data_IF_735375283501
#
_entry.id   IF_735375283501
#
_cell.length_a   1.000
_cell.length_b   1.000
_cell.length_c   1.000
_cell.angle_alpha   90.00
_cell.angle_beta   90.00
_cell.angle_gamma   90.00
#
_symmetry.space_group_name_H-M   'P 1'
#
loop_
_entity.id
_entity.type
_entity.pdbx_description
1 polymer ?
#
# COMPACT_ATOMS: atom_id res chain seq x y z
N UNK A 1 34.70 62.44 48.23
CA UNK A 1 34.62 62.60 46.83
C UNK A 1 33.56 61.40 46.26
N UNK A 2 32.14 61.69 45.35
CA UNK A 2 31.86 62.64 44.53
C UNK A 2 31.64 61.43 43.46
N UNK A 3 30.20 61.31 42.86
CA UNK A 3 29.34 62.14 42.55
C UNK A 3 28.61 61.27 41.61
N UNK A 4 26.85 61.42 41.58
CA UNK A 4 26.07 61.42 40.49
C UNK A 4 26.45 62.13 39.46
N UNK A 5 26.00 62.68 38.55
CA UNK A 5 24.43 62.01 37.80
C UNK A 5 24.08 61.31 37.44
N UNK A 6 23.05 61.27 36.45
CA UNK A 6 21.48 61.65 36.27
C UNK A 6 21.30 62.15 34.92
N UNK A 7 20.72 61.40 33.83
CA UNK A 7 20.09 61.21 32.91
C UNK A 7 18.14 60.87 32.63
N UNK A 8 16.85 61.00 33.00
CA UNK A 8 15.76 62.29 31.80
C UNK A 8 15.16 60.73 30.82
N UNK A 9 14.04 61.45 30.75
CA UNK A 9 13.07 60.85 30.21
C UNK A 9 12.97 60.87 28.60
N UNK A 10 11.69 60.31 28.27
CA UNK A 10 11.28 60.66 27.14
C UNK A 10 10.48 58.88 26.83
N UNK A 11 8.81 59.39 26.98
CA UNK A 11 7.93 59.99 26.63
C UNK A 11 7.50 60.15 24.84
N UNK A 12 6.45 59.51 25.25
CA UNK A 12 5.23 59.61 23.64
C UNK A 12 5.66 58.34 22.39
N UNK A 13 4.20 57.14 22.66
CA UNK A 13 2.99 57.71 21.71
C UNK A 13 3.06 57.33 20.19
N UNK A 14 1.84 56.44 20.09
CA UNK A 14 1.02 55.85 18.98
C UNK A 14 1.23 54.39 18.75
N UNK A 15 0.30 53.62 18.31
CA UNK A 15 -1.10 54.03 17.86
C UNK A 15 -1.28 54.19 16.13
N UNK A 16 -1.45 52.70 16.22
CA UNK A 16 -1.72 52.74 14.48
C UNK A 16 -2.01 51.08 14.30
N UNK A 17 -3.41 50.99 13.46
CA UNK A 17 -3.76 49.28 13.48
C UNK A 17 -3.28 49.53 11.91
N UNK A 18 -2.81 47.92 11.31
CA UNK A 18 -2.46 47.87 10.49
C UNK A 18 -3.30 45.97 9.79
N UNK A 19 -4.07 46.05 10.10
CA UNK A 19 -4.43 45.05 9.61
C UNK A 19 -4.26 44.54 8.31
N UNK A 20 -3.18 44.11 7.61
CA UNK A 20 -3.19 42.78 6.88
C UNK A 20 -3.36 42.01 6.54
N UNK A 21 -4.70 41.92 5.78
CA UNK A 21 -5.31 40.92 5.36
C UNK A 21 -4.57 40.93 4.34
N UNK A 22 -2.97 40.29 4.29
CA UNK A 22 -2.22 39.31 3.19
C UNK A 22 -3.17 37.92 2.66
N UNK A 23 -3.80 38.35 1.47
CA UNK A 23 -4.23 37.45 0.53
C UNK A 23 -3.06 36.06 0.26
N UNK A 24 -3.82 34.95 0.84
CA UNK A 24 -2.75 33.42 0.98
C UNK A 24 -3.33 33.08 -0.70
N UNK A 25 -1.69 34.06 -1.47
CA UNK A 25 -1.41 33.57 -2.43
C UNK A 25 -0.27 32.51 -2.23
N UNK A 26 0.12 31.91 -0.71
CA UNK A 26 1.02 30.94 -1.15
C UNK A 26 0.82 29.70 -0.80
N UNK A 27 0.43 28.72 -1.39
CA UNK A 27 -0.08 27.59 -0.89
C UNK A 27 -0.75 26.71 -2.53
N UNK A 28 -0.30 26.88 -3.14
CA UNK A 28 -1.03 26.39 -4.29
C UNK A 28 -0.80 24.74 -4.56
N UNK A 29 -1.35 23.69 -4.41
CA UNK A 29 -1.32 21.93 -4.25
C UNK A 29 -1.27 21.51 -5.82
N UNK A 30 -0.28 20.59 -5.04
CA UNK A 30 0.21 19.39 -5.85
C UNK A 30 -1.39 19.40 -7.38
N UNK A 31 -2.62 18.84 -7.13
CA UNK A 31 -3.84 18.26 -8.04
C UNK A 31 -3.99 19.12 -8.99
N UNK A 32 -3.61 20.66 -8.95
CA UNK A 32 -4.12 21.74 -10.27
C UNK A 32 -3.54 21.36 -11.15
N UNK A 33 -2.19 20.46 -11.12
CA UNK A 33 -1.13 20.65 -11.59
C UNK A 33 -1.82 18.68 -12.73
N UNK A 34 -1.92 18.20 -11.24
CA UNK A 34 -2.49 16.46 -11.90
C UNK A 34 -3.77 16.56 -13.01
N UNK A 35 -4.59 17.20 -12.72
CA UNK A 35 -5.82 17.69 -13.24
C UNK A 35 -5.44 18.16 -14.65
N UNK A 36 -4.51 19.13 -14.88
CA UNK A 36 -4.07 19.76 -16.24
C UNK A 36 -3.69 19.28 -16.95
N UNK A 37 -2.12 18.45 -16.43
CA UNK A 37 -1.59 17.33 -17.28
C UNK A 37 -2.43 16.23 -17.55
N UNK A 38 -3.26 15.63 -17.24
CA UNK A 38 -4.33 14.19 -17.08
C UNK A 38 -5.21 15.11 -18.44
N UNK A 39 -5.77 15.94 -18.08
CA UNK A 39 -6.47 16.88 -19.32
C UNK A 39 -5.37 16.50 -20.59
N UNK A 40 -4.05 17.02 -20.99
CA UNK A 40 -3.14 16.82 -21.83
C UNK A 40 -3.01 15.74 -22.34
N UNK A 41 -2.99 14.69 -21.26
CA UNK A 41 -2.25 13.58 -21.58
C UNK A 41 -3.48 12.28 -22.12
N UNK A 42 -5.09 12.94 -21.75
CA UNK A 42 -6.06 12.11 -21.72
C UNK A 42 -7.10 12.63 -23.18
N UNK A 43 -6.07 13.28 -23.70
CA UNK A 43 -7.23 13.38 -25.32
C UNK A 43 -7.04 12.49 -26.54
N UNK A 44 -7.84 11.19 -26.61
CA UNK A 44 -7.98 10.39 -27.49
C UNK A 44 -9.54 9.44 -26.94
N UNK A 45 -10.23 9.19 -27.88
CA UNK A 45 -11.56 9.45 -27.79
C UNK A 45 -12.33 8.09 -27.14
N UNK A 46 -13.47 8.49 -26.76
CA UNK A 46 -14.81 7.79 -26.63
C UNK A 46 -15.23 7.46 -25.12
N UNK A 47 -15.85 8.69 -24.92
CA UNK A 47 -17.10 9.16 -23.86
C UNK A 47 -18.29 9.43 -24.70
N UNK A 48 -19.04 8.75 -25.26
CA UNK A 48 -20.37 8.91 -25.52
C UNK A 48 -21.43 10.01 -24.66
N UNK A 49 -21.19 11.04 -24.58
CA UNK A 49 -22.25 11.88 -24.12
C UNK A 49 -23.41 11.32 -24.01
N UNK A 50 -23.71 10.73 -22.89
CA UNK A 50 -25.07 11.00 -21.99
C UNK A 50 -25.20 11.19 -20.69
N UNK A 51 -25.61 12.65 -20.60
CA UNK A 51 -25.58 14.02 -19.50
C UNK A 51 -26.64 13.30 -18.76
N UNK A 52 -26.30 12.80 -17.47
CA UNK A 52 -27.53 12.26 -16.55
C UNK A 52 -27.23 13.74 -16.08
N UNK A 53 -29.12 14.18 -16.35
CA UNK A 53 -29.20 15.10 -15.53
C UNK A 53 -29.43 15.23 -14.00
N UNK A 54 -28.70 15.71 -13.13
CA UNK A 54 -28.65 15.41 -11.73
C UNK A 54 -30.07 16.07 -11.40
N UNK A 55 -30.80 15.22 -10.76
CA UNK A 55 -32.24 15.50 -9.97
C UNK A 55 -31.67 16.19 -8.92
N UNK A 56 -32.75 17.05 -7.91
CA UNK A 56 -32.64 17.70 -6.79
C UNK A 56 -32.03 16.51 -5.45
N UNK A 57 -32.42 17.59 -4.44
CA UNK A 57 -31.41 16.89 -3.28
C UNK A 57 -32.26 15.98 -2.92
N UNK A 58 -31.09 14.17 -2.97
CA UNK A 58 -32.14 12.92 -2.11
C UNK A 58 -30.86 13.23 -1.02
N UNK A 59 -31.67 12.37 0.02
CA UNK A 59 -31.07 12.28 1.24
C UNK A 59 -29.46 11.70 1.55
N UNK A 60 -29.26 11.95 2.41
CA UNK A 60 -27.57 11.89 2.90
C UNK A 60 -27.46 9.96 2.61
N UNK A 61 -26.56 9.44 1.99
CA UNK A 61 -26.10 8.18 1.82
C UNK A 61 -26.41 7.52 3.33
N UNK A 62 -26.81 6.30 3.69
CA UNK A 62 -26.88 5.50 4.86
C UNK A 62 -25.56 4.71 4.76
N UNK A 63 -24.31 5.47 5.50
CA UNK A 63 -23.33 4.34 5.74
C UNK A 63 -23.61 3.21 5.53
N UNK A 64 -23.50 1.69 5.21
CA UNK A 64 -23.98 0.48 5.39
C UNK A 64 -23.03 -0.11 6.72
N UNK A 65 -23.62 -1.32 7.86
CA UNK A 65 -22.88 -1.10 8.67
C UNK A 65 -21.88 -1.88 8.58
N UNK A 66 -20.69 -1.68 9.71
CA UNK A 66 -19.78 -2.43 9.34
C UNK A 66 -19.70 -4.07 9.59
N UNK A 67 -19.47 -5.13 8.51
CA UNK A 67 -19.28 -6.37 8.56
C UNK A 67 -18.35 -6.70 9.44
N UNK A 68 -18.55 -6.61 10.88
CA UNK A 68 -17.87 -7.71 11.55
C UNK A 68 -17.22 -8.85 11.36
N UNK A 69 -16.56 -9.82 10.15
CA UNK A 69 -16.25 -10.79 10.24
C UNK A 69 -15.49 -11.55 11.84
N UNK A 70 -16.35 -12.27 12.25
CA UNK A 70 -15.42 -13.39 13.53
C UNK A 70 -14.89 -14.06 12.97
N UNK A 71 -13.91 -14.50 13.48
CA UNK A 71 -12.85 -15.71 13.28
C UNK A 71 -13.89 -17.16 12.78
N UNK A 72 -15.13 -17.26 13.21
CA UNK A 72 -15.75 -18.61 12.31
C UNK A 72 -16.15 -18.85 10.93
N UNK A 73 -15.77 -17.29 10.44
CA UNK A 73 -15.87 -17.81 9.30
C UNK A 73 -14.72 -17.58 8.48
N UNK A 74 -13.90 -18.01 8.83
CA UNK A 74 -12.67 -18.51 8.25
C UNK A 74 -12.75 -20.27 7.99
N UNK A 75 -13.02 -20.55 9.03
CA UNK A 75 -14.12 -22.34 9.49
C UNK A 75 -15.17 -22.42 7.60
N UNK A 76 -16.16 -21.66 8.43
CA UNK A 76 -17.31 -21.63 7.21
C UNK A 76 -16.86 -20.96 5.77
N UNK A 77 -15.59 -20.13 5.56
CA UNK A 77 -15.40 -19.79 4.02
C UNK A 77 -14.18 -20.93 3.72
N UNK A 78 -13.81 -21.84 4.66
CA UNK A 78 -12.87 -22.74 4.56
C UNK A 78 -13.97 -23.79 4.12
N UNK A 79 -15.09 -24.17 4.92
CA UNK A 79 -15.84 -25.27 4.34
C UNK A 79 -17.32 -25.08 3.92
N UNK A 80 -17.74 -23.66 3.71
CA UNK A 80 -18.97 -23.10 3.30
C UNK A 80 -18.92 -22.58 2.11
N UNK A 81 -17.82 -21.91 1.49
CA UNK A 81 -17.75 -21.80 -0.29
C UNK A 81 -16.98 -23.25 0.01
N UNK A 82 -18.22 -24.71 -0.72
CA UNK A 82 -18.21 -25.53 -0.92
C UNK A 82 -16.95 -26.14 -1.02
N UNK A 83 -16.42 -26.93 -0.33
CA UNK A 83 -14.69 -27.44 -0.79
C UNK A 83 -15.22 -28.57 -1.67
N UNK A 84 -14.45 -28.64 -3.26
CA UNK A 84 -14.79 -29.28 -4.09
C UNK A 84 -14.92 -30.54 -3.30
N UNK A 85 -15.89 -31.77 -4.26
CA UNK A 85 -16.50 -32.79 -3.31
C UNK A 85 -14.90 -34.01 -3.42
N UNK A 86 -14.29 -33.44 -4.18
CA UNK A 86 -12.87 -34.05 -4.69
C UNK A 86 -11.86 -33.22 -4.00
N UNK A 87 -12.00 -32.20 -2.99
CA UNK A 87 -10.90 -31.80 -1.94
C UNK A 87 -10.71 -32.87 -1.12
N UNK A 88 -9.49 -33.53 -1.42
CA UNK A 88 -9.31 -34.46 -0.35
C UNK A 88 -9.14 -34.00 1.41
N UNK A 89 -9.86 -34.88 1.64
CA UNK A 89 -10.80 -34.45 3.11
C UNK A 89 -9.30 -33.61 3.87
N UNK A 90 -9.69 -32.25 4.05
CA UNK A 90 -8.42 -31.49 4.34
C UNK A 90 -7.76 -32.09 5.50
N UNK A 91 -6.61 -32.27 5.18
CA UNK A 91 -5.55 -33.49 5.69
C UNK A 91 -5.53 -32.10 7.52
N UNK A 92 -6.37 -32.66 8.51
CA UNK A 92 -6.00 -31.89 9.74
C UNK A 92 -5.10 -31.34 10.07
N UNK A 93 -4.24 -32.00 10.07
CA UNK A 93 -2.39 -32.33 9.60
C UNK A 93 -1.88 -30.98 8.67
N UNK A 94 -2.54 -30.32 7.84
CA UNK A 94 -2.23 -28.70 6.98
C UNK A 94 -2.50 -28.10 8.58
N UNK A 95 -3.37 -27.70 9.04
CA UNK A 95 -3.67 -26.86 9.82
C UNK A 95 -2.78 -26.72 10.99
N UNK A 96 -1.97 -28.10 12.00
CA UNK A 96 -1.14 -28.44 12.39
C UNK A 96 0.63 -27.78 12.45
N UNK A 97 0.60 -28.19 10.68
CA UNK A 97 2.08 -27.31 10.12
C UNK A 97 1.77 -25.79 9.44
N UNK A 98 0.93 -25.23 8.90
CA UNK A 98 0.30 -23.99 8.58
C UNK A 98 -0.44 -23.20 9.70
N UNK A 99 -0.11 -22.04 9.88
CA UNK A 99 -0.70 -21.35 11.05
C UNK A 99 -2.14 -20.55 9.46
N UNK A 100 -3.26 -20.36 10.22
CA UNK A 100 -4.86 -20.68 9.66
C UNK A 100 -4.93 -19.30 8.50
N UNK A 101 -4.12 -18.18 8.53
CA UNK A 101 -3.74 -16.67 7.70
C UNK A 101 -2.95 -17.34 6.65
N UNK A 102 -1.50 -18.44 6.79
CA UNK A 102 -0.72 -18.32 5.75
C UNK A 102 -1.48 -19.84 4.99
N UNK A 103 -2.36 -20.41 5.62
CA UNK A 103 -3.10 -21.07 4.91
C UNK A 103 -3.97 -21.02 3.81
N UNK A 104 -4.81 -19.67 4.22
CA UNK A 104 -6.13 -19.43 3.54
C UNK A 104 -5.21 -18.28 2.58
N UNK A 105 -4.12 -17.77 2.74
CA UNK A 105 -3.51 -17.04 1.31
C UNK A 105 -2.73 -17.66 0.71
N UNK A 106 -2.28 -19.06 1.17
CA UNK A 106 -1.96 -19.62 0.15
C UNK A 106 -2.99 -20.63 -0.85
N UNK A 107 -3.89 -20.91 -0.09
CA UNK A 107 -5.27 -21.36 -1.12
C UNK A 107 -5.85 -19.76 -2.28
N UNK A 108 -5.98 -18.94 -1.42
CA UNK A 108 -6.44 -17.97 -2.31
C UNK A 108 -5.30 -17.45 -3.80
N UNK A 109 -4.10 -17.74 -3.20
CA UNK A 109 -3.19 -17.37 -4.82
C UNK A 109 -3.17 -18.47 -5.15
N UNK A 110 -3.46 -20.16 -5.00
CA UNK A 110 -2.69 -21.22 -6.21
C UNK A 110 -3.90 -21.53 -6.47
N UNK A 111 -4.83 -21.14 -5.49
CA UNK A 111 -6.21 -22.48 -5.84
C UNK A 111 -5.92 -24.04 -5.96
N UNK A 112 -4.92 -24.32 -5.52
CA UNK A 112 -4.20 -25.72 -5.86
C UNK A 112 -4.23 -26.03 -4.03
N UNK A 113 -5.08 -27.25 -3.99
CA UNK A 113 -4.21 -28.20 -2.91
C UNK A 113 -2.96 -28.56 -2.77
N UNK A 114 -2.46 -29.07 -3.90
CA UNK A 114 -1.29 -29.53 -4.10
C UNK A 114 0.19 -28.83 -3.69
N UNK A 115 -0.10 -27.63 -4.12
CA UNK A 115 0.97 -26.48 -3.81
C UNK A 115 0.75 -25.78 -2.44
N UNK A 116 -0.65 -25.98 -1.89
CA UNK A 116 -0.67 -25.94 -0.77
C UNK A 116 0.27 -26.97 0.33
N UNK A 117 -0.16 -27.82 -0.29
CA UNK A 117 0.70 -29.45 1.00
C UNK A 117 2.26 -29.38 0.60
N UNK A 118 2.68 -28.93 -1.04
CA UNK A 118 3.88 -28.72 -0.98
C UNK A 118 4.28 -27.49 -0.34
N UNK A 119 3.70 -26.70 0.12
CA UNK A 119 4.21 -25.17 0.95
C UNK A 119 4.56 -26.11 2.53
N UNK A 120 3.25 -26.92 2.92
CA UNK A 120 3.05 -27.51 4.32
C UNK A 120 4.94 -27.89 4.62
N UNK A 121 4.76 -28.77 3.42
CA UNK A 121 5.78 -30.12 3.49
C UNK A 121 7.30 -28.80 3.61
N UNK A 122 7.79 -27.97 2.66
CA UNK A 122 8.17 -26.73 2.64
C UNK A 122 8.96 -26.16 3.89
N UNK A 123 7.53 -25.18 4.55
CA UNK A 123 7.50 -25.02 5.80
C UNK A 123 8.03 -25.56 6.90
N UNK A 124 7.38 -26.69 6.71
CA UNK A 124 8.15 -27.82 8.12
C UNK A 124 9.95 -27.50 8.61
N UNK A 125 10.23 -27.35 7.31
CA UNK A 125 11.88 -27.60 7.27
C UNK A 125 11.92 -25.87 7.26
N UNK A 126 11.57 -24.56 6.97
CA UNK A 126 11.74 -23.59 7.79
C UNK A 126 12.51 -23.28 9.03
N UNK A 127 13.35 -22.09 9.24
CA UNK A 127 13.92 -21.65 10.87
C UNK A 127 12.29 -20.55 10.83
N UNK A 128 12.71 -20.52 12.34
CA UNK A 128 11.57 -19.81 12.44
C UNK A 128 11.60 -18.49 12.08
N UNK A 129 12.91 -17.49 11.91
CA UNK A 129 12.93 -16.14 11.15
C UNK A 129 12.68 -16.40 9.55
N UNK A 130 12.39 -17.59 9.16
CA UNK A 130 12.06 -17.73 7.86
C UNK A 130 10.99 -17.42 7.37
N UNK A 131 10.35 -18.76 8.44
CA UNK A 131 8.77 -18.61 8.70
C UNK A 131 7.78 -17.18 9.06
N UNK A 132 8.64 -16.67 9.94
CA UNK A 132 7.52 -15.26 10.38
C UNK A 132 7.92 -14.14 9.16
N UNK A 133 9.25 -14.34 8.36
CA UNK A 133 9.47 -13.60 7.44
C UNK A 133 7.92 -13.86 6.15
N UNK A 134 7.81 -15.34 5.58
CA UNK A 134 7.00 -15.60 4.81
C UNK A 134 5.75 -15.52 4.96
N UNK A 135 5.12 -15.58 6.74
CA UNK A 135 3.94 -15.50 7.45
C UNK A 135 3.70 -13.64 7.31
N UNK A 136 4.26 -13.09 7.22
CA UNK A 136 4.18 -11.43 7.23
C UNK A 136 5.40 -10.96 6.62
N UNK A 137 5.16 -10.63 5.43
CA UNK A 137 6.57 -9.90 4.35
C UNK A 137 6.67 -8.27 4.99
N UNK A 138 5.63 -8.19 5.67
CA UNK A 138 5.23 -6.36 5.68
C UNK A 138 5.24 -6.41 7.38
N UNK A 139 5.79 -7.45 8.21
CA UNK A 139 5.91 -7.25 8.96
C UNK A 139 4.78 -7.55 10.26
N UNK A 140 5.05 -6.97 11.47
CA UNK A 140 3.75 -6.68 12.17
C UNK A 140 3.45 -4.99 12.52
N UNK A 141 3.49 -4.27 11.49
CA UNK A 141 3.33 -2.92 11.37
C UNK A 141 3.88 -2.20 12.29
N UNK A 142 5.05 -2.63 12.81
CA UNK A 142 6.18 -1.89 13.85
C UNK A 142 6.87 -0.71 13.06
N UNK A 143 7.26 -0.15 13.44
CA UNK A 143 8.31 0.95 12.68
C UNK A 143 9.56 1.18 13.13
N UNK A 144 10.30 0.53 12.22
CA UNK A 144 11.93 0.02 12.06
C UNK A 144 12.22 -0.19 10.68
N UNK A 145 13.32 -0.88 10.53
CA UNK A 145 13.70 -1.72 9.42
C UNK A 145 12.90 -2.77 9.09
N UNK A 146 12.24 -2.99 7.93
CA UNK A 146 11.45 -4.54 7.11
C UNK A 146 12.41 -5.12 6.67
N UNK A 147 11.99 -6.29 6.82
CA UNK A 147 13.10 -7.54 6.21
C UNK A 147 12.68 -8.22 5.32
N UNK A 148 13.27 -8.88 4.68
CA UNK A 148 13.05 -10.16 3.71
C UNK A 148 14.55 -11.10 4.14
N UNK A 149 14.32 -12.46 4.55
CA UNK A 149 15.46 -13.29 4.40
C UNK A 149 16.49 -12.47 5.34
N UNK A 150 16.36 -11.54 6.63
CA UNK A 150 17.35 -10.55 7.45
C UNK A 150 18.13 -9.44 6.54
N UNK A 151 17.49 -9.20 5.20
CA UNK A 151 18.38 -8.26 4.75
C UNK A 151 16.98 -6.68 4.52
N UNK A 152 17.29 -5.80 4.24
CA UNK A 152 16.16 -4.31 3.93
C UNK A 152 15.49 -4.44 3.07
N UNK A 153 14.31 -4.98 2.87
CA UNK A 153 13.17 -4.50 1.78
C UNK A 153 13.08 -3.74 0.97
N UNK A 154 14.29 -3.01 0.12
CA UNK A 154 14.77 -1.83 -0.31
C UNK A 154 14.42 -1.91 -1.83
N UNK A 155 14.18 -0.65 -2.12
CA UNK A 155 14.11 -0.39 -3.55
C UNK A 155 15.30 -0.32 -3.97
N UNK A 156 15.34 -1.32 -5.32
CA UNK A 156 16.95 -1.51 -6.23
C UNK A 156 17.10 0.07 -6.58
N UNK A 157 16.38 1.22 -7.05
CA UNK A 157 17.11 2.84 -7.86
C UNK A 157 15.75 3.26 -7.61
N UNK A 158 15.88 4.76 -8.06
CA UNK A 158 14.83 5.68 -7.52
C UNK A 158 13.91 6.01 -7.93
N UNK A 159 13.26 4.87 -9.31
CA UNK A 159 12.43 4.31 -9.90
C UNK A 159 11.29 3.42 -9.92
N UNK A 160 11.99 2.69 -8.92
CA UNK A 160 11.50 1.41 -8.33
C UNK A 160 10.69 1.17 -7.40
N UNK A 161 10.28 2.52 -6.80
CA UNK A 161 9.56 2.81 -5.56
C UNK A 161 8.13 2.40 -5.87
N UNK A 162 7.86 2.09 -6.47
CA UNK A 162 6.40 1.63 -7.05
C UNK A 162 6.57 -0.02 -7.61
N UNK A 163 7.33 -0.53 -8.19
CA UNK A 163 7.35 -1.82 -8.29
C UNK A 163 8.03 -2.43 -6.83
N UNK A 164 8.76 -2.22 -6.18
CA UNK A 164 8.60 -2.38 -4.61
C UNK A 164 7.51 -2.48 -3.80
N UNK A 165 6.97 -1.57 -3.73
CA UNK A 165 5.52 -1.73 -2.84
C UNK A 165 4.44 -2.50 -3.64
N UNK A 166 4.24 -3.16 -5.05
CA UNK A 166 3.46 -3.85 -5.48
C UNK A 166 4.33 -5.15 -5.60
N UNK A 167 5.44 -5.38 -5.41
CA UNK A 167 6.13 -6.80 -4.95
C UNK A 167 5.60 -7.11 -3.91
N UNK A 168 6.04 -6.23 -2.47
CA UNK A 168 5.59 -6.29 -1.12
C UNK A 168 3.95 -6.85 -0.83
N UNK A 169 3.46 -5.87 -1.63
CA UNK A 169 1.74 -6.21 -1.89
C UNK A 169 1.33 -7.46 -2.19
N UNK A 170 2.14 -8.27 -3.86
CA UNK A 170 1.50 -9.22 -3.85
C UNK A 170 2.31 -10.23 -2.76
N UNK A 171 3.59 -10.56 -2.19
CA UNK A 171 4.11 -11.17 -1.60
C UNK A 171 3.32 -10.95 -0.04
N UNK A 172 2.80 -9.95 0.88
CA UNK A 172 1.73 -9.94 2.08
C UNK A 172 0.68 -10.81 1.16
N UNK A 173 0.33 -11.07 0.16
CA UNK A 173 -0.93 -11.94 -0.69
C UNK A 173 -0.82 -13.13 -0.72
N UNK A 174 0.48 -13.48 -1.66
CA UNK A 174 0.97 -14.58 -1.36
C UNK A 174 2.08 -15.13 -1.02
N UNK A 175 2.22 -16.22 -0.05
CA UNK A 175 3.02 -16.94 0.77
C UNK A 175 4.30 -17.54 -0.18
N UNK A 176 3.99 -18.29 -1.28
CA UNK A 176 4.83 -18.96 -2.54
C UNK A 176 5.46 -17.91 -2.26
N UNK A 177 5.12 -16.42 -3.00
CA UNK A 177 5.87 -15.03 -3.39
C UNK A 177 6.97 -15.01 -2.38
N UNK A 178 6.34 -14.93 -1.20
CA UNK A 178 7.07 -14.22 0.40
C UNK A 178 8.24 -15.59 0.11
N UNK A 179 7.89 -16.85 0.17
CA UNK A 179 9.08 -18.11 0.21
C UNK A 179 10.05 -18.09 -0.88
N UNK A 180 9.51 -17.43 -1.81
CA UNK A 180 10.95 -17.54 -3.17
C UNK A 180 11.51 -16.43 -2.78
N UNK A 181 11.27 -15.25 -2.21
CA UNK A 181 11.82 -13.91 -1.89
C UNK A 181 13.01 -14.29 -0.87
N UNK A 182 11.97 -14.84 0.41
CA UNK A 182 13.03 -15.30 1.61
C UNK A 182 13.98 -16.52 1.54
N UNK A 183 13.69 -17.47 0.35
CA UNK A 183 14.78 -18.75 0.74
C UNK A 183 15.28 -19.22 -0.81
N UNK A 184 14.61 -18.36 -1.76
CA UNK A 184 14.88 -18.88 -3.33
C UNK A 184 14.26 -20.81 -3.46
N UNK A 185 13.16 -20.73 -2.53
CA UNK A 185 12.94 -22.42 -3.14
C UNK A 185 11.34 -21.70 -3.59
N UNK A 186 10.61 -22.60 -4.69
CA UNK A 186 9.57 -22.93 -4.75
C UNK A 186 8.94 -24.24 -4.45
N UNK A 187 7.44 -24.04 -4.78
CA UNK A 187 6.88 -25.69 -3.79
C UNK A 187 6.77 -26.46 -4.95
N UNK A 188 7.02 -27.89 -4.75
CA UNK A 188 6.01 -28.68 -5.93
C UNK A 188 4.77 -28.06 -6.58
N UNK A 189 4.37 -28.55 -7.27
CA UNK A 189 2.39 -27.90 -7.51
C UNK A 189 1.52 -29.61 -7.76
N UNK A 190 2.18 -30.85 -8.10
CA UNK A 190 1.87 -31.86 -7.99
C UNK A 190 1.85 -32.39 -9.09
N UNK A 191 2.28 -32.07 -10.39
CA UNK A 191 1.93 -31.74 -11.73
C UNK A 191 3.55 -32.39 -12.61
N UNK A 192 4.29 -32.35 -11.66
CA UNK A 192 5.99 -33.07 -11.32
C UNK A 192 6.42 -31.53 -11.76
N UNK A 193 5.75 -30.64 -11.88
CA UNK A 193 6.11 -29.08 -12.04
C UNK A 193 6.56 -28.12 -10.37
N UNK A 194 6.29 -27.40 -10.36
CA UNK A 194 6.44 -26.19 -9.33
C UNK A 194 5.93 -25.12 -9.46
N UNK A 195 5.09 -24.43 -8.25
CA UNK A 195 4.20 -23.44 -8.16
C UNK A 195 5.13 -22.13 -8.13
N UNK A 196 4.51 -21.29 -9.33
CA UNK A 196 5.13 -20.02 -10.12
C UNK A 196 3.92 -19.03 -9.76
N UNK A 197 4.53 -18.01 -8.75
CA UNK A 197 4.09 -17.20 -8.41
C UNK A 197 3.56 -16.21 -10.00
N UNK A 198 2.75 -15.35 -9.97
CA UNK A 198 2.38 -14.20 -10.93
C UNK A 198 3.67 -13.72 -11.96
N UNK A 199 4.28 -13.10 -10.64
CA UNK A 199 5.40 -12.02 -10.89
C UNK A 199 6.94 -13.31 -11.17
N UNK A 200 6.79 -13.96 -11.18
CA UNK A 200 7.71 -14.68 -11.87
C UNK A 200 7.52 -15.36 -13.05
N UNK A 201 6.59 -15.68 -13.73
CA UNK A 201 5.79 -16.29 -14.52
C UNK A 201 6.46 -16.04 -15.65
N UNK A 202 7.47 -14.73 -16.00
CA UNK A 202 8.31 -14.07 -17.47
C UNK A 202 9.59 -15.16 -16.93
N UNK A 203 10.13 -15.47 -16.00
CA UNK A 203 11.48 -15.77 -15.81
C UNK A 203 11.37 -17.28 -16.31
N UNK A 204 12.51 -17.25 -17.41
CA UNK A 204 12.68 -19.02 -17.65
C UNK A 204 13.57 -19.91 -16.69
N UNK A 205 13.68 -21.33 -16.62
CA UNK A 205 14.32 -22.09 -15.84
C UNK A 205 15.25 -21.88 -15.02
N UNK A 206 16.67 -20.87 -16.32
CA UNK A 206 17.88 -20.50 -16.67
C UNK A 206 18.03 -19.82 -15.23
N UNK A 207 16.58 -18.71 -15.56
CA UNK A 207 17.03 -17.31 -14.77
C UNK A 207 16.37 -17.54 -13.67
N UNK A 208 15.59 -19.01 -13.23
CA UNK A 208 15.41 -18.82 -11.68
C UNK A 208 16.31 -20.08 -11.10
N UNK A 209 16.80 -20.66 -11.72
CA UNK A 209 18.03 -21.41 -10.96
C UNK A 209 19.32 -20.89 -10.67
N UNK A 210 18.94 -19.47 -11.25
CA UNK A 210 20.24 -18.85 -11.14
C UNK A 210 20.15 -17.77 -10.19
N UNK A 211 18.56 -17.47 -9.82
CA UNK A 211 18.31 -16.75 -9.25
C UNK A 211 17.93 -17.21 -7.59
N UNK A 212 17.31 -18.36 -7.87
CA UNK A 212 17.34 -19.29 -6.18
C UNK A 212 18.67 -19.12 -4.99
N UNK A 213 20.17 -19.23 -5.88
CA UNK A 213 20.73 -19.53 -4.71
C UNK A 213 21.28 -18.33 -4.48
N UNK A 214 20.58 -16.89 -4.94
CA UNK A 214 21.17 -15.43 -4.82
C UNK A 214 20.70 -15.16 -3.62
N UNK A 215 21.24 -13.74 -3.01
CA UNK A 215 20.63 -13.38 -1.86
C UNK A 215 19.04 -12.94 -1.97
N UNK A 216 18.36 -12.57 -1.21
CA UNK A 216 16.98 -12.22 -0.96
C UNK A 216 16.82 -10.49 -1.08
N UNK A 217 17.83 -9.83 -1.74
CA UNK A 217 17.87 -8.80 -1.85
C UNK A 217 18.09 -8.53 -3.49
N UNK A 218 18.74 -9.80 -4.36
CA UNK A 218 18.91 -10.04 -5.56
C UNK A 218 17.92 -10.46 -6.25
N UNK A 219 16.88 -11.32 -5.70
CA UNK A 219 15.73 -12.18 -6.05
C UNK A 219 14.59 -10.91 -5.47
N UNK A 220 14.82 -9.70 -4.55
CA UNK A 220 13.58 -8.85 -4.52
C UNK A 220 13.62 -7.97 -5.66
N UNK A 221 15.29 -7.43 -5.89
CA UNK A 221 15.23 -6.71 -7.37
C UNK A 221 15.42 -7.43 -8.33
N UNK A 222 15.28 -8.76 -8.75
CA UNK A 222 14.79 -9.30 -9.77
C UNK A 222 12.96 -9.29 -10.02
N UNK A 223 12.32 -9.62 -9.08
CA UNK A 223 11.08 -9.37 -9.19
C UNK A 223 10.48 -7.97 -9.18
N UNK A 224 11.35 -7.24 -8.45
CA UNK A 224 10.86 -5.60 -8.89
C UNK A 224 11.11 -4.86 -10.45
N UNK A 225 12.08 -5.55 -10.95
CA UNK A 225 11.82 -5.47 -12.49
C UNK A 225 11.44 -5.72 -13.10
N UNK A 226 10.85 -7.35 -12.93
CA UNK A 226 9.54 -7.86 -13.51
C UNK A 226 8.33 -6.94 -13.47
N UNK A 227 7.68 -6.68 -12.00
CA UNK A 227 6.76 -5.89 -11.56
C UNK A 227 6.80 -4.61 -12.61
N UNK A 228 7.88 -3.56 -12.87
CA UNK A 228 8.39 -2.66 -12.92
C UNK A 228 8.12 -2.71 -14.59
N UNK A 229 8.34 -3.68 -15.80
CA UNK A 229 8.08 -3.73 -16.48
C UNK A 229 6.64 -3.92 -16.68
N UNK A 230 5.88 -5.05 -15.96
CA UNK A 230 4.40 -5.38 -15.90
C UNK A 230 3.69 -4.21 -15.90
N UNK A 231 4.02 -3.33 -15.03
CA UNK A 231 3.59 -1.96 -14.91
C UNK A 231 3.60 -0.98 -14.98
N UNK A 232 4.84 -0.80 -15.79
CA UNK A 232 4.91 0.26 -17.43
C UNK A 232 4.32 0.28 -18.58
N UNK A 233 4.28 -1.21 -19.10
CA UNK A 233 3.70 -1.72 -20.69
C UNK A 233 2.29 -1.05 -20.36
N UNK A 234 1.88 -0.84 -21.76
CA UNK A 234 0.45 -0.21 -21.88
C UNK A 234 -0.11 0.62 -21.28
N UNK A 235 0.81 1.77 -20.67
CA UNK A 235 -0.15 2.39 -19.54
C UNK A 235 -0.22 4.06 -20.54
N UNK A 236 -0.01 3.69 -22.08
CA UNK A 236 -0.58 4.94 -22.67
C UNK A 236 -1.10 4.38 -23.95
N UNK A 237 -2.40 3.60 -23.73
CA UNK A 237 -2.67 2.65 -24.84
C UNK A 237 -1.48 1.54 -25.04
N UNK A 238 -1.11 1.51 -26.41
CA UNK A 238 -0.24 0.40 -26.92
C UNK A 238 1.22 0.08 -26.24
N UNK A 239 1.17 1.90 -26.23
CA UNK A 239 2.75 2.04 -25.78
C UNK A 239 3.31 2.03 -23.94
N UNK A 240 4.85 1.91 -23.90
CA UNK A 240 5.20 2.10 -22.43
C UNK A 240 5.35 3.11 -21.99
N UNK A 241 5.13 3.28 -20.72
CA UNK A 241 5.15 4.58 -19.46
C UNK A 241 6.48 5.02 -19.72
N UNK A 242 7.32 5.68 -19.37
CA UNK A 242 8.76 6.17 -19.33
C UNK A 242 9.46 5.49 -17.97
N UNK A 243 9.89 4.57 -18.04
CA UNK A 243 10.54 3.96 -16.89
C UNK A 243 11.32 4.99 -15.75
N UNK A 244 11.96 6.08 -16.56
CA UNK A 244 12.39 7.12 -15.58
C UNK A 244 11.31 7.92 -14.67
N UNK A 245 10.23 7.63 -14.96
CA UNK A 245 8.84 8.30 -14.19
C UNK A 245 7.75 7.48 -13.18
N UNK A 246 8.79 6.08 -13.42
CA UNK A 246 8.31 4.88 -12.13
C UNK A 246 6.94 4.37 -12.87
N UNK A 247 6.39 4.22 -11.51
CA UNK A 247 5.05 3.44 -12.12
C UNK A 247 3.79 3.99 -12.08
N UNK A 248 2.66 4.18 -12.90
CA UNK A 248 1.81 5.49 -13.63
C UNK A 248 0.90 4.47 -12.55
N UNK A 249 -0.26 5.60 -11.74
CA UNK A 249 -1.03 5.16 -10.41
C UNK A 249 -2.36 3.97 -11.28
N UNK A 250 -2.94 4.09 -12.43
CA UNK A 250 -3.69 3.54 -13.03
C UNK A 250 -2.94 1.92 -13.20
N UNK A 251 -1.89 1.97 -13.84
CA UNK A 251 -1.42 0.64 -14.28
C UNK A 251 -1.02 0.03 -12.67
N UNK A 252 -0.16 0.71 -11.82
CA UNK A 252 -0.15 0.07 -10.34
C UNK A 252 -1.31 -0.69 -9.95
N UNK A 253 -2.50 -0.12 -10.00
CA UNK A 253 -3.93 -0.36 -9.80
C UNK A 253 -4.09 -1.65 -10.76
N UNK A 254 -3.90 -1.88 -11.84
CA UNK A 254 -3.95 -3.23 -13.04
C UNK A 254 -3.34 -4.37 -12.48
N UNK A 255 -1.77 -3.70 -11.53
CA UNK A 255 -0.79 -4.79 -11.53
C UNK A 255 -0.77 -5.16 -9.82
N UNK A 256 -1.26 -4.43 -8.84
CA UNK A 256 -1.43 -4.57 -7.78
C UNK A 256 -2.49 -5.89 -7.59
N UNK A 257 -1.85 -6.89 -6.86
CA UNK A 257 -2.68 -8.02 -6.41
C UNK A 257 -2.07 -8.48 -5.10
N UNK A 258 -3.69 -8.51 -4.53
CA UNK A 258 -3.99 -9.08 -2.89
C UNK A 258 -5.07 -9.50 -3.20
N UNK A 259 -4.99 -11.47 -2.73
CA UNK A 259 -6.06 -12.32 -2.73
C UNK A 259 -7.83 -11.31 -2.49
N UNK A 260 -8.88 -11.51 -3.08
CA UNK A 260 -10.11 -10.98 -2.96
C UNK A 260 -9.99 -9.24 -2.99
N UNK A 261 -8.98 -8.71 -3.38
CA UNK A 261 -9.03 -7.46 -3.62
C UNK A 261 -8.79 -7.13 -5.55
N UNK A 262 -10.01 -6.61 -6.46
CA UNK A 262 -8.92 -5.55 -7.24
C UNK A 262 -8.79 -4.50 -6.96
N UNK A 263 -7.77 -3.89 -7.56
CA UNK A 263 -7.52 -2.52 -7.51
C UNK A 263 -7.77 -1.26 -8.25
N UNK A 264 -8.13 -0.14 -7.82
CA UNK A 264 -8.28 1.16 -8.43
C UNK A 264 -7.75 2.17 -7.91
N UNK A 265 -7.11 3.20 -9.06
CA UNK A 265 -6.65 4.59 -8.67
C UNK A 265 -7.20 5.27 -8.38
N UNK A 266 -7.37 5.86 -7.18
CA UNK A 266 -7.98 7.31 -7.29
C UNK A 266 -7.19 8.43 -6.76
N UNK A 267 -7.28 9.80 -7.73
CA UNK A 267 -6.88 10.81 -7.78
C UNK A 267 -7.23 11.22 -6.59
N UNK A 268 -6.00 12.14 -5.96
CA UNK A 268 -6.74 12.45 -4.38
C UNK A 268 -6.33 14.34 -4.65
N UNK A 269 -6.98 15.13 -4.42
CA UNK A 269 -7.43 16.35 -3.85
C UNK A 269 -7.09 16.97 -2.67
N UNK A 270 -6.19 17.35 -2.31
CA UNK A 270 -5.77 17.98 -0.92
C UNK A 270 -5.99 18.86 -1.18
N UNK A 271 -6.42 19.59 -1.77
CA UNK A 271 -6.90 20.99 -1.47
C UNK A 271 -8.68 21.28 -0.39
N UNK A 272 -8.98 20.07 -1.34
CA UNK A 272 -10.62 19.56 -0.87
C UNK A 272 -10.36 18.44 0.31
N UNK A 273 -10.41 19.37 1.35
CA UNK A 273 -10.16 18.40 2.96
C UNK A 273 -11.64 17.84 2.83
N UNK A 274 -12.92 17.33 2.05
CA UNK A 274 -14.02 16.52 2.23
C UNK A 274 -13.62 15.47 1.21
N UNK A 275 -12.92 15.69 0.08
CA UNK A 275 -12.93 14.82 -0.94
C UNK A 275 -11.41 14.32 -0.08
N UNK A 276 -10.56 14.98 0.63
CA UNK A 276 -9.40 14.10 1.24
C UNK A 276 -9.81 12.97 2.42
N UNK A 277 -10.37 13.42 2.83
CA UNK A 277 -11.44 12.83 4.31
C UNK A 277 -11.70 11.63 3.47
N UNK A 278 -12.94 11.92 2.71
CA UNK A 278 -13.39 10.62 2.33
C UNK A 278 -12.54 9.47 0.93
N UNK A 279 -11.05 9.92 0.84
CA UNK A 279 -10.18 9.03 0.60
C UNK A 279 -9.55 8.14 1.74
N UNK A 280 -9.47 9.13 2.79
CA UNK A 280 -8.91 7.98 4.20
C UNK A 280 -9.50 7.19 4.39
N UNK A 281 -11.44 7.62 4.54
CA UNK A 281 -11.95 6.98 5.21
C UNK A 281 -12.29 5.43 4.08
N UNK A 282 -11.68 5.54 3.13
CA UNK A 282 -11.91 4.61 1.54
C UNK A 282 -10.40 3.61 2.77
N UNK A 283 -9.48 4.56 2.45
CA UNK A 283 -8.11 3.87 3.72
C UNK A 283 -8.53 2.86 4.35
N UNK A 284 -8.92 4.04 5.67
CA UNK A 284 -9.43 3.12 6.69
C UNK A 284 -9.94 1.99 6.90
N UNK A 285 -11.06 1.57 5.97
CA UNK A 285 -11.95 0.71 5.38
C UNK A 285 -11.13 -0.60 5.08
N UNK A 286 -10.28 -0.36 4.25
CA UNK A 286 -9.54 -1.12 3.41
C UNK A 286 -8.87 -1.69 4.33
N UNK A 287 -7.96 -1.37 5.25
CA UNK A 287 -6.90 -1.59 6.32
C UNK A 287 -7.82 -2.70 7.34
N UNK A 288 -8.96 -1.78 7.59
CA UNK A 288 -9.41 -2.40 8.57
C UNK A 288 -9.85 -3.85 8.23
N UNK A 289 -10.18 -3.75 7.24
CA UNK A 289 -10.49 -5.53 6.84
C UNK A 289 -8.88 -6.13 5.74
N UNK A 290 -7.82 -5.72 6.27
CA UNK A 290 -6.66 -6.34 6.28
C UNK A 290 -5.89 -6.10 4.43
N UNK A 291 -6.49 -5.25 3.93
CA UNK A 291 -5.66 -4.82 2.72
C UNK A 291 -5.28 -4.01 2.72
N UNK A 292 -3.99 -4.10 2.16
CA UNK A 292 -2.80 -3.17 2.30
C UNK A 292 -3.02 -2.06 1.15
N UNK A 293 -2.65 -1.10 1.31
CA UNK A 293 -3.20 0.30 -0.15
C UNK A 293 -1.84 1.27 -0.53
N UNK A 294 -1.20 0.89 -1.77
CA UNK A 294 -0.17 2.04 -1.88
C UNK A 294 -0.21 3.36 -1.93
N UNK A 295 0.13 4.57 -1.90
CA UNK A 295 -0.26 5.72 -1.42
C UNK A 295 0.92 6.51 -2.58
N UNK A 296 0.64 6.96 -3.60
CA UNK A 296 1.49 8.16 -4.07
C UNK A 296 1.61 9.20 -3.53
N UNK A 297 2.95 9.74 -3.58
CA UNK A 297 3.32 11.08 -2.48
C UNK A 297 3.78 11.94 -3.64
N UNK A 298 4.03 12.87 -3.13
CA UNK A 298 4.44 14.23 -4.07
C UNK A 298 4.54 15.67 -3.22
N UNK A 299 5.59 16.55 -3.98
CA UNK A 299 6.19 17.45 -3.63
C UNK A 299 5.05 19.14 -3.62
N UNK A 300 5.46 20.09 -3.30
CA UNK A 300 4.29 21.34 -3.15
C UNK A 300 4.44 22.30 -4.56
N UNK A 301 3.52 22.55 -5.15
CA UNK A 301 3.95 23.64 -6.67
C UNK A 301 4.90 24.54 -6.52
N UNK A 302 5.48 25.04 -5.15
CA UNK A 302 6.00 26.55 -4.66
C UNK A 302 7.64 25.96 -4.89
N UNK A 303 7.68 24.13 -4.80
CA UNK A 303 9.21 23.90 -5.21
C UNK A 303 9.14 23.46 -6.81
N UNK A 304 8.59 23.63 -7.46
CA UNK A 304 7.68 23.69 -9.55
C UNK A 304 7.39 22.98 -9.88
N UNK A 305 6.97 22.67 -10.82
CA UNK A 305 5.59 22.17 -11.23
C UNK A 305 6.11 19.98 -11.36
N UNK A 306 7.36 20.20 -11.75
CA UNK A 306 7.66 18.79 -11.73
C UNK A 306 7.39 18.44 -10.25
N UNK A 307 7.85 18.77 -9.34
CA UNK A 307 7.50 18.60 -8.12
C UNK A 307 6.08 17.95 -7.12
N UNK A 308 5.61 18.37 -8.22
CA UNK A 308 3.68 17.99 -7.51
C UNK A 308 3.09 16.83 -8.76
N UNK A 309 4.22 16.33 -9.40
CA UNK A 309 3.82 15.04 -9.73
C UNK A 309 3.94 13.68 -9.03
N UNK A 310 2.96 12.96 -8.80
CA UNK A 310 3.71 11.71 -8.09
C UNK A 310 4.81 11.04 -8.76
N UNK A 311 6.14 11.36 -7.57
CA UNK A 311 7.70 11.38 -7.01
C UNK A 311 7.77 9.81 -6.13
N UNK A 312 6.89 9.39 -5.45
CA UNK A 312 7.23 8.22 -4.65
C UNK A 312 6.10 7.67 -4.43
N UNK A 313 6.16 6.17 -4.10
CA UNK A 313 4.67 5.43 -3.85
C UNK A 313 5.67 4.67 -2.21
N UNK A 314 4.26 4.91 -1.60
CA UNK A 314 4.65 4.46 -0.27
C UNK A 314 3.47 3.12 -0.08
N UNK A 315 3.58 2.16 1.01
CA UNK A 315 2.58 1.08 1.23
C UNK A 315 1.94 1.40 2.51
N UNK A 316 1.08 1.93 2.70
CA UNK A 316 0.11 1.21 4.10
C UNK A 316 -0.28 0.32 4.67
N UNK A 317 0.50 -0.57 5.51
CA UNK A 317 0.09 -1.75 6.37
C UNK A 317 -1.20 -1.86 6.93
N UNK A 318 -1.83 -2.42 6.79
CA UNK A 318 -3.18 -3.32 7.70
C UNK A 318 -2.09 -3.45 9.19
N UNK A 319 -2.58 -2.77 10.25
CA UNK A 319 -2.31 -3.64 12.05
C UNK A 319 -1.93 -4.70 12.27
N UNK A 320 -1.12 -5.03 12.26
CA UNK A 320 -0.91 -6.22 12.81
C UNK A 320 -2.11 -7.13 14.03
N UNK A 321 -2.36 -8.24 13.79
CA UNK A 321 -3.34 -8.84 14.89
C UNK A 321 -2.76 -8.83 16.66
N UNK A 322 -1.34 -8.74 16.45
CA UNK A 322 -0.36 -8.10 17.49
C UNK A 322 -0.66 -6.99 17.43
N UNK A 323 -2.07 -6.12 17.95
CA UNK A 323 -2.24 -4.72 18.26
C UNK A 323 -1.11 -4.39 19.27
N UNK A 324 -0.48 -3.20 19.59
CA UNK A 324 0.46 -2.22 20.40
C UNK A 324 0.02 -3.19 21.88
N UNK A 325 1.42 -3.47 22.38
CA UNK A 325 1.54 -4.19 23.88
C UNK A 325 0.81 -3.11 24.90
N UNK A 326 -0.78 -3.74 24.81
CA UNK A 326 -1.68 -2.96 26.15
C UNK A 326 -2.87 -2.76 25.81
N UNK A 327 -3.84 -3.09 24.15
CA UNK A 327 -4.85 -3.12 23.56
C UNK A 327 -5.52 -4.78 23.93
N UNK A 328 -6.02 -4.54 25.18
CA UNK A 328 -6.89 -5.99 25.49
C UNK A 328 -7.59 -6.38 23.82
N UNK A 329 -8.06 -7.67 23.45
CA UNK A 329 -8.63 -8.06 22.87
C UNK A 329 -10.12 -7.88 23.45
N UNK A 330 -10.21 -6.76 22.38
CA UNK A 330 -12.35 -6.38 23.39
C UNK A 330 -12.24 -5.00 23.16
N UNK A 331 -10.80 -4.05 23.71
CA UNK A 331 -11.30 -2.49 23.65
C UNK A 331 -11.50 -2.12 22.53
N UNK A 332 -12.64 -1.54 22.54
CA UNK A 332 -13.66 -0.54 21.50
C UNK A 332 -12.51 0.42 20.74
N UNK A 333 -12.96 0.60 19.51
CA UNK A 333 -12.16 1.53 18.80
C UNK A 333 -12.31 2.87 19.32
N UNK A 334 -10.77 3.38 19.50
CA UNK A 334 -11.10 4.65 20.18
C UNK A 334 -12.12 5.60 20.08
N UNK A 335 -12.66 5.96 20.79
CA UNK A 335 -13.67 7.26 20.56
C UNK A 335 -12.99 8.33 20.12
N UNK A 336 -13.13 8.44 19.05
CA UNK A 336 -13.32 9.97 18.49
C UNK A 336 -12.29 11.35 18.81
N UNK A 337 -11.03 11.02 19.42
CA UNK A 337 -9.97 11.58 19.22
C UNK A 337 -8.70 11.53 19.81
N UNK A 338 -8.34 10.23 19.39
CA UNK A 338 -7.40 9.31 18.98
C UNK A 338 -6.97 9.36 17.81
N UNK A 339 -5.37 10.22 17.22
CA UNK A 339 -5.07 10.48 16.22
C UNK A 339 -4.59 8.74 15.40
N UNK A 340 -5.74 8.36 14.79
CA UNK A 340 -5.28 6.80 14.00
C UNK A 340 -3.83 7.16 13.21
N UNK A 341 -2.74 6.03 13.46
CA UNK A 341 -1.82 5.64 12.72
C UNK A 341 -1.44 4.73 11.94
N UNK A 342 -1.24 4.96 10.40
CA UNK A 342 -0.99 4.14 10.28
C UNK A 342 0.61 3.66 10.16
N UNK A 343 0.49 2.40 10.13
CA UNK A 343 1.94 2.13 9.10
C UNK A 343 2.31 1.88 8.01
N UNK A 344 3.87 2.43 7.80
CA UNK A 344 4.09 3.06 6.28
C UNK A 344 5.30 2.50 5.84
N UNK A 345 5.23 1.48 5.22
CA UNK A 345 6.32 0.40 4.76
C UNK A 345 6.78 2.08 3.37
N UNK A 346 8.01 2.54 3.57
CA UNK A 346 8.52 3.45 2.62
C UNK A 346 9.44 2.64 2.21
N UNK A 347 9.97 2.16 0.97
CA UNK A 347 10.77 1.44 0.00
C UNK A 347 12.19 1.77 -0.18
N UNK A 348 12.41 3.33 -0.42
CA UNK A 348 13.85 3.82 -0.25
C UNK A 348 14.26 3.68 0.73
N UNK A 349 14.45 3.51 2.12
CA UNK A 349 14.55 3.42 3.37
C UNK A 349 14.99 1.88 3.35
N UNK A 350 13.37 1.02 2.96
CA UNK A 350 13.48 -0.68 3.26
C UNK A 350 12.77 -0.57 4.70
N UNK A 351 11.98 0.82 5.00
CA UNK A 351 11.55 0.54 6.82
C UNK A 351 9.91 0.65 6.34
N UNK A 352 9.37 0.76 7.63
CA UNK A 352 8.25 1.15 8.59
C UNK A 352 8.14 2.26 9.01
N UNK A 353 7.36 3.12 8.82
CA UNK A 353 7.27 4.13 9.68
C UNK A 353 5.84 4.54 10.40
N UNK A 354 5.78 5.67 11.32
CA UNK A 354 4.46 5.90 11.58
C UNK A 354 4.04 6.95 11.20
N UNK A 355 2.81 7.01 10.65
CA UNK A 355 1.96 7.96 10.02
C UNK A 355 0.76 8.59 10.98
N UNK A 356 0.63 9.37 11.73
CA UNK A 356 -1.13 9.75 11.61
C UNK A 356 -1.89 10.20 10.85
N UNK A 357 -2.88 10.33 10.68
CA UNK A 357 -4.94 10.76 10.00
C UNK A 357 -4.38 11.96 9.76
N UNK A 358 -3.87 12.78 10.68
CA UNK A 358 -3.66 14.13 10.96
C UNK A 358 -2.77 14.86 10.55
N UNK A 359 -1.67 13.89 10.40
CA UNK A 359 -0.26 14.65 9.45
C UNK A 359 -0.70 14.22 8.20
N UNK A 360 -1.84 13.50 7.88
CA UNK A 360 -1.97 13.46 5.98
C UNK A 360 -3.37 14.57 5.92
N UNK A 361 -3.89 14.92 6.88
CA UNK A 361 -4.93 15.70 7.10
C UNK A 361 -4.47 17.52 6.84
N UNK A 362 -3.17 17.60 7.65
CA UNK A 362 -2.60 18.74 7.48
C UNK A 362 -1.47 18.60 7.65
N UNK A 363 -0.68 18.54 6.42
CA UNK A 363 0.39 18.17 6.03
C UNK A 363 1.31 19.58 6.13
N UNK A 364 2.49 19.39 7.19
CA UNK A 364 3.33 20.35 8.02
C UNK A 364 4.44 20.51 7.41
N UNK A 365 4.58 19.79 6.27
CA UNK A 365 6.02 19.51 5.17
C UNK A 365 6.72 18.15 5.02
N UNK A 366 7.66 17.58 4.31
CA UNK A 366 8.34 16.77 4.23
C UNK A 366 8.39 15.69 5.20
N UNK A 367 7.51 14.67 5.05
CA UNK A 367 8.03 13.41 5.85
C UNK A 367 8.69 11.87 5.50
N UNK A 368 9.57 11.65 6.53
CA UNK A 368 9.97 9.92 5.88
C UNK A 368 9.03 9.34 5.45
N UNK A 369 7.84 8.66 6.16
CA UNK A 369 6.70 8.13 6.22
C UNK A 369 6.02 8.09 4.62
N UNK A 370 6.66 9.24 4.02
CA UNK A 370 5.90 9.78 2.75
C UNK A 370 7.33 9.70 1.66
N UNK A 371 8.18 8.72 2.23
CA UNK A 371 9.76 9.33 1.55
C UNK A 371 10.27 10.67 1.17
N UNK A 372 9.90 11.44 2.07
CA UNK A 372 10.19 12.50 1.75
C UNK A 372 9.58 13.97 1.27
N UNK A 373 8.37 13.58 1.04
CA UNK A 373 7.76 14.14 0.48
C UNK A 373 6.06 14.85 1.45
N UNK A 374 5.59 15.92 1.30
CA UNK A 374 4.60 16.15 1.63
C UNK A 374 3.37 16.06 1.46
N UNK A 375 2.75 15.69 0.66
CA UNK A 375 1.13 15.21 0.16
C UNK A 375 1.02 13.74 -0.33
N UNK A 376 0.11 13.46 -0.08
CA UNK A 376 -0.82 11.88 -0.66
C UNK A 376 -1.35 12.85 -2.10
N UNK A 377 -1.22 12.34 -3.30
CA UNK A 377 -1.49 12.82 -4.55
C UNK A 377 -2.60 11.59 -5.03
N UNK A 378 -2.55 10.66 -5.13
CA UNK A 378 -3.06 9.16 -5.37
C UNK A 378 -3.03 8.17 -4.50
N UNK A 379 -4.30 7.29 -4.55
CA UNK A 379 -4.33 6.02 -3.72
C UNK A 379 -4.97 5.52 -4.57
N UNK A 380 -4.48 3.82 -4.39
CA UNK A 380 -4.72 2.33 -4.85
C UNK A 380 -5.50 2.11 -4.26
N UNK A 381 -6.69 2.42 -3.97
CA UNK A 381 -7.99 1.36 -3.25
C UNK A 381 -8.52 0.15 -3.95
N UNK A 382 -8.34 -0.67 -3.28
CA UNK A 382 -9.74 -2.04 -2.88
C UNK A 382 -11.02 -1.29 -3.90
N UNK A 383 -11.30 -1.63 -4.79
CA UNK A 383 -12.48 -1.83 -5.52
C UNK A 383 -13.26 -3.05 -4.66
N UNK A 384 -14.44 -2.20 -4.53
CA UNK A 384 -15.71 -3.23 -4.15
C UNK A 384 -15.83 -4.16 -5.51
N UNK A 385 -15.52 -5.40 -5.78
CA UNK A 385 -15.59 -6.48 -7.07
C UNK A 385 -17.03 -6.19 -7.07
N UNK A 386 -17.47 -5.90 -8.35
CA UNK A 386 -18.14 -6.96 -9.02
C UNK A 386 -17.58 -8.48 -9.07
N UNK A 387 -18.59 -9.40 -9.46
CA UNK A 387 -18.41 -10.56 -9.35
C UNK A 387 -17.11 -10.90 -9.85
N UNK A 388 -15.59 -11.89 -9.35
CA UNK A 388 -14.38 -11.96 -9.87
C UNK A 388 -14.68 -13.26 -11.08
N UNK A 389 -14.96 -13.23 -12.20
CA UNK A 389 -15.20 -13.87 -12.90
C UNK A 389 -14.36 -14.70 -13.37
N UNK A 390 -13.79 -15.89 -13.08
CA UNK A 390 -12.60 -17.10 -12.88
C UNK A 390 -12.09 -17.15 -14.58
#
# INVERSE_FOLDING_TARGET
MGGGPGRRQAGGQGGGHGGGQGGGLGRLQATTVAHRLLRLLGSGPGDDGRAVRVAGPAASPRVPEPVVLPDPLLQDALLGDALPPDAPLLDTRLLDVLPPDVLHRAWLASRSWDAVAGLAEVWGALGAPERDAVARPLGHGHAGPLRLGGHAARQTDATTCGSAVLTMLAAAGDPFLALWLVTGRLVPDGSGGHHRPPELRGAGPADLAHLAPATPVDRFGAVQRAVKHASTRGALGPLPWPGALGTPPWTAARTARYPGAAYASVLVDDTDTGHLTAVLDRVDAALARGFPVPLYTGGDLSRGVVTAVPRHVVLLVPPGADGPPGGSPGARPATSTGARAYAVYEPAGGRVHRLTRAEVLAPAGPRAALGGWSHVCWAVLPAHGGPVTG
#
